data_IF_568889415369
#
_entry.id   IF_568889415369
#
_cell.length_a   1.000
_cell.length_b   1.000
_cell.length_c   1.000
_cell.angle_alpha   90.00
_cell.angle_beta   90.00
_cell.angle_gamma   90.00
#
_symmetry.space_group_name_H-M   'P 1'
#
loop_
_entity.id
_entity.type
_entity.pdbx_description
1 polymer ?
#
# COMPACT_ATOMS: atom_id res chain seq x y z
N UNK A 1 -9.12 10.97 -6.10
CA UNK A 1 -10.08 9.24 -6.10
C UNK A 1 -9.07 8.81 -5.16
N UNK A 2 -9.94 8.12 -4.50
CA UNK A 2 -9.45 7.32 -3.44
C UNK A 2 -8.97 5.63 -4.90
N UNK A 3 -8.30 5.07 -4.55
CA UNK A 3 -7.60 3.92 -5.73
C UNK A 3 -7.64 2.58 -4.46
N UNK A 4 -7.68 2.83 -3.37
CA UNK A 4 -7.89 2.38 -2.08
C UNK A 4 -9.48 1.95 -1.51
N UNK A 5 -10.00 1.12 -1.71
CA UNK A 5 -11.09 0.56 -1.19
C UNK A 5 -11.80 1.01 0.08
N UNK A 6 -12.80 1.37 0.94
CA UNK A 6 -12.74 1.18 2.45
C UNK A 6 -12.71 0.12 2.92
N UNK A 7 -13.11 -0.69 2.54
CA UNK A 7 -12.67 -2.83 2.93
C UNK A 7 -11.21 -2.31 2.92
N UNK A 8 -10.23 -2.52 1.81
CA UNK A 8 -9.10 -2.35 2.26
C UNK A 8 -8.10 -1.59 3.04
N UNK A 9 -8.41 -0.54 2.95
CA UNK A 9 -8.28 0.67 4.36
C UNK A 9 -8.11 -0.07 5.60
N UNK A 10 -9.58 -0.42 6.10
CA UNK A 10 -9.59 -1.12 7.26
C UNK A 10 -8.99 -2.41 7.40
N UNK A 11 -8.39 -3.42 6.29
CA UNK A 11 -7.91 -4.53 6.21
C UNK A 11 -6.33 -4.31 6.98
N UNK A 12 -5.79 -3.10 6.33
CA UNK A 12 -4.61 -2.66 6.44
C UNK A 12 -4.79 -2.04 7.91
N UNK A 13 -5.44 -1.53 8.61
CA UNK A 13 -5.48 -1.05 9.97
C UNK A 13 -5.60 -2.49 11.10
N UNK A 14 -6.55 -3.06 10.36
CA UNK A 14 -6.71 -4.54 11.41
C UNK A 14 -5.53 -5.80 11.25
N UNK A 15 -4.36 -5.30 10.78
CA UNK A 15 -3.37 -5.96 10.06
C UNK A 15 -1.98 -5.20 11.41
N UNK A 16 -2.34 -4.02 10.86
CA UNK A 16 -1.04 -2.97 12.20
C UNK A 16 -1.60 -3.22 13.63
N UNK A 17 -2.64 -3.41 13.82
CA UNK A 17 -3.18 -3.14 15.22
C UNK A 17 -3.10 -5.19 15.55
N UNK A 18 -3.25 -5.93 14.94
CA UNK A 18 -3.34 -7.29 15.36
C UNK A 18 -1.75 -7.41 15.57
N UNK A 19 -0.63 -6.89 14.70
CA UNK A 19 1.17 -6.69 15.40
C UNK A 19 1.28 -5.66 16.52
N UNK A 20 0.55 -5.01 16.91
CA UNK A 20 0.99 -4.23 18.06
C UNK A 20 1.43 -3.06 17.39
N UNK A 21 1.31 -2.72 16.12
CA UNK A 21 1.96 -1.34 15.34
C UNK A 21 0.69 0.01 15.41
N UNK A 22 1.61 1.13 15.34
CA UNK A 22 0.65 2.28 15.38
C UNK A 22 0.32 2.58 14.20
N UNK A 23 -0.83 2.91 13.93
CA UNK A 23 -1.28 3.49 12.68
C UNK A 23 -0.69 4.79 12.28
N UNK A 24 -0.29 5.83 13.04
CA UNK A 24 0.25 6.80 12.68
C UNK A 24 2.01 6.57 12.60
N UNK A 25 2.60 5.57 12.89
CA UNK A 25 4.00 5.16 12.37
C UNK A 25 3.70 4.98 11.26
N UNK A 26 2.46 4.56 10.41
CA UNK A 26 2.51 4.18 9.12
C UNK A 26 1.54 5.01 7.83
N UNK A 27 2.32 5.73 6.72
CA UNK A 27 1.55 7.01 5.65
C UNK A 27 1.86 6.00 4.52
N UNK A 28 -0.01 6.36 4.28
CA UNK A 28 -0.56 5.60 3.10
C UNK A 28 -0.42 6.75 1.56
N UNK A 29 0.27 6.41 0.82
CA UNK A 29 0.36 7.77 -0.46
C UNK A 29 -0.61 6.70 -1.51
N UNK A 30 -2.02 7.16 -1.87
CA UNK A 30 -1.71 6.55 -3.49
C UNK A 30 -1.54 7.42 -4.81
N UNK A 31 -0.96 6.65 -5.90
CA UNK A 31 -0.51 7.03 -7.11
C UNK A 31 -1.47 6.82 -8.35
N UNK A 32 -2.10 7.88 -8.91
CA UNK A 32 -3.11 7.31 -9.98
C UNK A 32 -1.96 7.56 -11.31
N UNK A 33 -2.03 6.30 -12.36
CA UNK A 33 -1.14 6.32 -13.15
C UNK A 33 -1.87 6.74 -14.51
N UNK A 34 -3.20 6.79 -14.19
CA UNK A 34 -4.41 7.00 -15.62
C UNK A 34 -3.92 8.28 -16.33
N UNK A 35 -3.20 8.04 -17.17
CA UNK A 35 -3.10 9.52 -18.48
C UNK A 35 -3.99 9.93 -18.82
N UNK A 36 -4.57 11.34 -18.45
CA UNK A 36 -5.53 11.87 -19.18
C UNK A 36 -5.98 12.24 -20.83
N UNK A 37 -4.75 12.05 -21.18
CA UNK A 37 -4.19 12.40 -23.01
C UNK A 37 -4.45 11.28 -24.02
N UNK A 38 -3.75 10.10 -23.29
CA UNK A 38 -3.08 8.75 -23.96
C UNK A 38 -4.25 7.69 -24.14
N UNK A 39 -4.68 7.83 -25.31
CA UNK A 39 -5.50 6.42 -25.76
C UNK A 39 -4.37 5.31 -25.88
N UNK A 40 -4.27 4.38 -24.13
CA UNK A 40 -3.89 3.29 -24.82
C UNK A 40 -4.35 2.59 -23.25
N UNK A 41 -5.41 1.70 -23.85
CA UNK A 41 -5.67 0.69 -22.73
C UNK A 41 -5.36 -0.12 -22.55
N UNK A 42 -4.75 0.40 -20.91
CA UNK A 42 -4.21 -0.75 -20.02
C UNK A 42 -4.89 0.10 -18.61
N UNK A 43 -5.43 -1.35 -18.10
CA UNK A 43 -6.51 -1.53 -17.33
C UNK A 43 -5.86 -0.57 -15.73
N UNK A 44 -7.11 0.11 -15.25
CA UNK A 44 -6.73 0.78 -13.79
C UNK A 44 -5.44 0.50 -13.04
N UNK A 45 -4.60 0.99 -13.41
CA UNK A 45 -3.29 0.10 -12.18
C UNK A 45 -2.49 1.48 -11.88
N UNK A 46 -3.33 1.74 -10.91
CA UNK A 46 -1.69 2.57 -9.78
C UNK A 46 -1.50 2.30 -9.48
N UNK A 47 -0.43 2.77 -8.26
CA UNK A 47 0.05 2.04 -6.95
C UNK A 47 -0.15 2.74 -5.29
N UNK A 48 0.14 2.15 -4.44
CA UNK A 48 0.02 2.50 -2.78
C UNK A 48 1.35 2.53 -2.33
N UNK A 49 2.00 3.22 -2.34
CA UNK A 49 3.17 3.89 -1.31
C UNK A 49 2.81 3.88 0.17
N UNK A 50 3.65 2.84 0.86
CA UNK A 50 3.73 2.98 2.20
C UNK A 50 5.15 3.00 2.86
N UNK A 51 5.20 4.21 3.57
CA UNK A 51 6.08 4.59 4.35
C UNK A 51 5.81 4.51 5.86
N UNK A 52 6.60 3.41 6.52
CA UNK A 52 7.24 3.25 8.42
C UNK A 52 8.07 4.51 8.51
N UNK A 53 6.95 5.78 9.47
CA UNK A 53 7.82 7.00 9.98
C UNK A 53 8.88 6.67 10.39
N UNK A 54 8.98 5.78 11.24
CA UNK A 54 10.02 5.60 12.67
C UNK A 54 11.45 4.71 12.03
N UNK A 55 11.30 3.77 10.75
CA UNK A 55 12.32 3.16 10.25
C UNK A 55 12.25 4.09 8.86
N UNK A 56 11.53 4.92 8.40
CA UNK A 56 11.81 5.75 6.87
C UNK A 56 11.81 4.47 5.87
N UNK A 57 11.10 3.37 5.62
CA UNK A 57 11.23 2.37 4.93
C UNK A 57 10.13 2.56 3.94
N UNK A 58 10.41 2.96 2.66
CA UNK A 58 9.10 2.78 1.99
C UNK A 58 8.92 2.12 0.95
N UNK A 59 8.12 1.00 0.79
CA UNK A 59 7.35 0.24 0.07
C UNK A 59 6.46 0.24 -1.06
N UNK A 60 6.27 -0.40 -2.18
CA UNK A 60 4.98 0.37 -3.23
C UNK A 60 4.62 -1.07 -3.44
N UNK A 61 3.34 -0.41 -3.60
CA UNK A 61 2.36 -2.09 -4.26
C UNK A 61 1.41 -1.49 -5.38
N UNK A 62 0.98 -2.32 -6.08
CA UNK A 62 0.25 -1.58 -7.38
C UNK A 62 -0.99 -2.32 -6.79
N UNK A 63 -2.13 -1.14 -7.04
CA UNK A 63 -3.37 -1.40 -7.12
C UNK A 63 -4.01 -1.75 -8.27
N UNK A 64 -5.04 -1.78 -7.99
CA UNK A 64 -6.16 -2.24 -9.45
C UNK A 64 -7.21 -3.21 -9.18
N UNK A 65 -7.99 -3.73 -10.28
CA UNK A 65 -8.90 -4.73 -10.09
C UNK A 65 -8.76 -5.88 -9.59
N UNK A 66 -7.40 -6.35 -10.04
CA UNK A 66 -7.04 -7.63 -9.82
C UNK A 66 -5.91 -7.91 -8.50
N UNK A 67 -5.91 -6.54 -8.02
CA UNK A 67 -4.63 -6.31 -7.13
C UNK A 67 -4.86 -7.08 -5.71
N UNK A 68 -3.38 -8.18 -5.24
CA UNK A 68 -3.51 -8.36 -3.75
C UNK A 68 -2.57 -7.54 -3.17
N UNK A 69 -2.38 -6.36 -3.16
CA UNK A 69 -1.08 -5.31 -2.62
C UNK A 69 -1.60 -5.55 -0.67
N UNK A 70 -2.62 -5.75 -0.42
CA UNK A 70 -2.90 -6.54 0.98
C UNK A 70 -2.01 -7.59 1.21
N UNK A 71 -2.19 -8.34 0.77
CA UNK A 71 -1.56 -9.87 0.79
C UNK A 71 -0.01 -9.49 0.65
N UNK A 72 0.46 -9.00 -0.52
CA UNK A 72 1.88 -8.53 -0.42
C UNK A 72 2.61 -7.64 0.68
N UNK A 73 1.70 -7.15 1.15
CA UNK A 73 2.11 -5.53 2.02
C UNK A 73 2.14 -6.59 3.75
N UNK A 74 1.05 -7.81 3.75
CA UNK A 74 1.29 -8.83 5.00
C UNK A 74 2.42 -9.42 4.83
N UNK A 75 2.58 -10.28 3.60
CA UNK A 75 3.91 -11.07 3.58
C UNK A 75 5.18 -9.85 4.28
N UNK A 76 5.61 -8.78 3.37
CA UNK A 76 6.48 -8.21 3.80
C UNK A 76 7.13 -7.32 4.71
N UNK A 77 5.45 -7.24 5.81
CA UNK A 77 5.73 -6.91 7.20
C UNK A 77 5.73 -8.19 7.99
N UNK A 78 5.56 -9.53 7.67
CA UNK A 78 6.01 -10.37 8.18
C UNK A 78 7.39 -10.58 8.07
N UNK A 79 8.15 -10.70 6.83
CA UNK A 79 9.53 -10.46 6.67
C UNK A 79 9.95 -10.06 7.38
N UNK A 80 9.35 -8.88 8.33
CA UNK A 80 10.21 -7.42 8.79
C UNK A 80 11.16 -6.19 7.46
N UNK A 81 10.43 -6.52 6.92
CA UNK A 81 10.44 -5.58 5.14
C UNK A 81 10.80 -3.79 6.02
N UNK A 82 9.93 -3.70 6.83
CA UNK A 82 9.86 -2.64 7.49
C UNK A 82 10.41 -2.11 8.60
N UNK A 83 11.45 -3.05 8.81
CA UNK A 83 12.11 -3.15 10.20
C UNK A 83 13.72 -3.04 9.79
N UNK A 84 14.10 -3.24 8.72
CA UNK A 84 15.37 -3.74 7.99
C UNK A 84 16.14 -2.56 6.89
N UNK A 85 16.63 -1.90 7.21
CA UNK A 85 17.25 -1.18 5.94
C UNK A 85 18.34 -1.96 5.60
N UNK A 86 18.28 -2.70 4.70
CA UNK A 86 19.23 -3.53 3.48
C UNK A 86 20.38 -2.82 3.65
#
# INVERSE_FOLDING_TARGET
>A
MRLIESDEHRDFLATLERRGLAEGDFDLQETDTTDPKGDENLGLQGYVTITRLSTQITKEYVIGDESDWLQHFRKDLEAGAFDRLD
#
